data_IF_034225114920
#
_entry.id   IF_034225114920
#
_cell.length_a   1.000
_cell.length_b   1.000
_cell.length_c   1.000
_cell.angle_alpha   90.00
_cell.angle_beta   90.00
_cell.angle_gamma   90.00
#
_symmetry.space_group_name_H-M   'P 1'
#
loop_
_entity.id
_entity.type
_entity.pdbx_description
1 polymer ?
#
# COMPACT_ATOMS: atom_id res chain seq x y z
N UNK A 1 -7.70 -30.37 -19.36
CA UNK A 1 -8.05 -29.53 -18.51
C UNK A 1 -9.62 -29.81 -18.04
N UNK A 2 -10.34 -30.06 -16.87
CA UNK A 2 -11.71 -30.47 -17.06
C UNK A 2 -12.36 -29.27 -18.08
N UNK A 3 -13.75 -29.21 -18.61
CA UNK A 3 -14.13 -28.90 -19.61
C UNK A 3 -15.00 -27.26 -17.96
N UNK A 4 -15.67 -27.98 -17.21
CA UNK A 4 -16.28 -27.45 -16.29
C UNK A 4 -15.74 -26.03 -15.32
N UNK A 5 -14.35 -25.91 -15.42
CA UNK A 5 -13.85 -24.40 -14.96
C UNK A 5 -13.98 -23.53 -15.78
N UNK A 6 -13.81 -23.65 -17.32
CA UNK A 6 -13.74 -22.91 -18.35
C UNK A 6 -15.41 -22.36 -18.42
N UNK A 7 -16.25 -23.05 -18.54
CA UNK A 7 -17.56 -22.96 -18.69
C UNK A 7 -18.39 -22.17 -17.21
N UNK A 8 -18.18 -22.67 -15.88
CA UNK A 8 -18.08 -22.33 -14.69
C UNK A 8 -17.75 -20.43 -15.03
N UNK A 9 -16.52 -20.33 -15.36
CA UNK A 9 -15.87 -18.88 -14.73
C UNK A 9 -16.51 -18.09 -16.25
N UNK A 10 -16.50 -18.42 -17.28
CA UNK A 10 -17.76 -17.79 -18.72
C UNK A 10 -18.92 -17.29 -18.19
N UNK A 11 -19.86 -18.22 -17.27
CA UNK A 11 -20.86 -17.69 -16.83
C UNK A 11 -20.99 -16.61 -15.88
N UNK A 12 -19.82 -16.76 -15.00
CA UNK A 12 -19.84 -15.99 -13.80
C UNK A 12 -19.43 -14.05 -14.89
N UNK A 13 -18.30 -14.06 -15.72
CA UNK A 13 -17.83 -12.71 -16.15
C UNK A 13 -17.85 -12.79 -17.36
N UNK A 14 -18.64 -13.22 -18.21
CA UNK A 14 -19.00 -13.18 -19.57
C UNK A 14 -17.82 -13.21 -20.28
N UNK A 15 -18.54 -13.87 -21.87
CA UNK A 15 -17.59 -13.92 -23.08
C UNK A 15 -17.14 -13.45 -23.43
N UNK A 16 -16.85 -11.98 -23.72
CA UNK A 16 -15.29 -11.09 -23.78
C UNK A 16 -14.84 -11.12 -22.66
N UNK A 17 -14.59 -10.97 -21.31
CA UNK A 17 -13.68 -11.26 -19.99
C UNK A 17 -12.79 -12.34 -20.55
N UNK A 18 -14.01 -13.29 -20.20
CA UNK A 18 -12.98 -14.83 -20.91
C UNK A 18 -12.25 -14.87 -21.65
N UNK A 19 -12.46 -13.98 -22.85
CA UNK A 19 -11.71 -14.34 -24.24
C UNK A 19 -10.23 -13.26 -24.07
N UNK A 20 -10.44 -11.91 -23.61
CA UNK A 20 -9.61 -11.47 -23.29
C UNK A 20 -8.25 -11.99 -22.19
N UNK A 21 -9.11 -12.79 -20.93
CA UNK A 21 -7.99 -13.65 -20.54
C UNK A 21 -7.43 -14.70 -20.47
N UNK A 22 -8.35 -15.23 -22.31
CA UNK A 22 -7.53 -16.42 -22.78
C UNK A 22 -6.35 -16.27 -24.16
N UNK A 23 -6.72 -14.57 -24.59
CA UNK A 23 -5.53 -14.18 -25.57
C UNK A 23 -4.42 -13.77 -24.45
N UNK A 24 -4.36 -13.24 -23.33
CA UNK A 24 -3.33 -12.59 -22.53
C UNK A 24 -2.65 -13.41 -21.82
N UNK A 25 -3.73 -14.20 -20.99
CA UNK A 25 -2.89 -14.86 -20.01
C UNK A 25 -3.63 -16.73 -19.70
N UNK A 26 -3.76 -16.87 -20.91
CA UNK A 26 -4.26 -18.20 -21.39
C UNK A 26 -4.16 -19.37 -19.80
N UNK A 27 -3.06 -19.42 -19.49
CA UNK A 27 -2.50 -20.28 -18.16
C UNK A 27 -3.33 -19.76 -17.02
N UNK A 28 -4.15 -18.72 -17.07
CA UNK A 28 -5.08 -18.42 -15.88
C UNK A 28 -6.28 -19.17 -15.76
N UNK A 29 -6.65 -18.79 -16.85
CA UNK A 29 -8.06 -20.00 -16.83
C UNK A 29 -8.05 -21.37 -16.25
N UNK A 30 -7.12 -22.22 -16.27
CA UNK A 30 -6.64 -23.00 -15.44
C UNK A 30 -5.86 -23.35 -13.76
N UNK A 31 -5.68 -21.74 -13.83
CA UNK A 31 -5.07 -21.48 -11.89
C UNK A 31 -6.32 -20.97 -11.65
N UNK A 32 -7.11 -22.41 -10.68
CA UNK A 32 -8.29 -21.78 -9.73
C UNK A 32 -7.61 -20.61 -8.86
N UNK A 33 -6.57 -20.44 -8.51
CA UNK A 33 -5.76 -19.57 -7.46
C UNK A 33 -6.18 -18.07 -8.21
N UNK A 34 -5.44 -18.16 -9.30
CA UNK A 34 -6.12 -16.47 -10.06
C UNK A 34 -7.56 -16.14 -9.71
N UNK A 35 -8.62 -17.30 -10.63
CA UNK A 35 -9.95 -16.92 -10.56
C UNK A 35 -10.77 -16.69 -9.02
N UNK A 36 -10.25 -17.26 -8.03
CA UNK A 36 -10.83 -17.04 -6.83
C UNK A 36 -10.10 -15.63 -6.05
N UNK A 37 -8.94 -15.39 -6.62
CA UNK A 37 -8.76 -13.85 -6.76
C UNK A 37 -9.04 -12.78 -6.85
N UNK A 38 -9.84 -13.24 -8.46
CA UNK A 38 -10.75 -12.37 -8.96
C UNK A 38 -11.96 -12.06 -8.06
N UNK A 39 -12.77 -13.28 -8.23
CA UNK A 39 -13.44 -13.74 -7.38
C UNK A 39 -13.81 -12.60 -5.55
N UNK A 40 -12.60 -12.77 -5.18
CA UNK A 40 -12.54 -12.33 -4.05
C UNK A 40 -12.59 -10.55 -3.99
N UNK A 41 -11.09 -10.30 -5.09
CA UNK A 41 -10.98 -8.60 -5.71
C UNK A 41 -12.47 -8.24 -6.41
N UNK A 42 -13.02 -8.81 -7.18
CA UNK A 42 -14.11 -8.17 -7.66
C UNK A 42 -15.29 -8.74 -7.64
N UNK A 43 -16.06 -8.48 -6.23
CA UNK A 43 -16.90 -9.00 -5.66
C UNK A 43 -18.24 -9.11 -6.25
N UNK A 44 -18.75 -8.55 -7.23
CA UNK A 44 -19.61 -8.69 -8.27
C UNK A 44 -19.90 -9.55 -9.75
N UNK A 45 -20.12 -10.23 -10.34
CA UNK A 45 -20.58 -10.83 -11.76
C UNK A 45 -20.17 -9.86 -12.29
N UNK A 46 -21.27 -8.52 -12.20
CA UNK A 46 -21.26 -7.18 -12.95
C UNK A 46 -19.98 -6.19 -13.08
N UNK A 47 -19.15 -6.19 -11.79
CA UNK A 47 -17.76 -5.38 -11.66
C UNK A 47 -16.58 -6.34 -12.14
N UNK A 48 -16.42 -7.77 -12.10
CA UNK A 48 -16.06 -8.14 -12.40
C UNK A 48 -15.84 -8.64 -14.42
N UNK A 49 -16.92 -8.02 -14.32
CA UNK A 49 -17.28 -7.68 -16.09
C UNK A 49 -16.66 -6.80 -16.80
N UNK A 50 -16.99 -5.64 -16.12
CA UNK A 50 -16.82 -4.23 -16.55
C UNK A 50 -15.19 -4.41 -16.25
N UNK A 51 -14.46 -4.90 -15.15
CA UNK A 51 -13.27 -4.64 -15.23
C UNK A 51 -12.49 -5.43 -16.06
N UNK A 52 -12.73 -6.37 -15.96
CA UNK A 52 -12.10 -7.59 -17.30
C UNK A 52 -12.09 -7.43 -18.45
N UNK A 53 -13.13 -6.46 -18.78
CA UNK A 53 -13.44 -6.47 -20.25
C UNK A 53 -12.34 -5.32 -20.85
N UNK A 54 -11.97 -4.92 -19.65
CA UNK A 54 -10.86 -3.79 -20.33
C UNK A 54 -9.14 -4.40 -20.54
N UNK A 55 -8.63 -4.12 -20.97
CA UNK A 55 -7.10 -4.86 -21.07
C UNK A 55 -6.35 -4.27 -20.23
N UNK A 56 -6.01 -3.06 -20.12
CA UNK A 56 -5.40 -2.16 -18.53
C UNK A 56 -5.95 -2.62 -17.55
N UNK A 57 -6.92 -2.89 -16.99
CA UNK A 57 -7.62 -3.37 -16.26
C UNK A 57 -7.19 -5.31 -15.98
N UNK A 58 -7.36 -5.81 -16.51
CA UNK A 58 -6.60 -7.11 -16.56
C UNK A 58 -5.21 -7.07 -16.22
N UNK A 59 -4.40 -6.34 -16.91
CA UNK A 59 -2.93 -6.09 -16.40
C UNK A 59 -2.58 -6.21 -14.78
N UNK A 60 -3.88 -5.06 -14.72
CA UNK A 60 -2.92 -4.40 -13.45
C UNK A 60 -3.62 -5.70 -12.49
N UNK A 61 -4.45 -6.08 -12.43
CA UNK A 61 -5.54 -7.25 -11.53
C UNK A 61 -4.64 -8.28 -11.73
N UNK A 62 -3.78 -8.77 -12.91
CA UNK A 62 -2.61 -9.30 -12.79
C UNK A 62 -1.17 -9.19 -11.95
N UNK A 63 -0.64 -8.07 -12.14
CA UNK A 63 0.46 -7.61 -11.18
C UNK A 63 0.05 -7.55 -10.28
N UNK A 64 -1.06 -6.64 -9.67
CA UNK A 64 -1.89 -7.17 -8.00
C UNK A 64 -1.58 -8.43 -7.79
N UNK A 65 -2.38 -9.40 -8.45
CA UNK A 65 -2.69 -11.15 -7.96
C UNK A 65 -0.63 -10.95 -7.98
N UNK A 66 0.07 -11.15 -9.26
CA UNK A 66 1.36 -11.79 -9.09
C UNK A 66 2.26 -11.19 -7.71
N UNK A 67 1.72 -10.00 -7.12
CA UNK A 67 2.47 -9.22 -6.34
C UNK A 67 2.03 -10.06 -5.04
N UNK A 68 0.59 -10.16 -4.79
CA UNK A 68 -0.02 -10.80 -3.64
C UNK A 68 0.88 -12.30 -3.34
N UNK A 69 0.85 -12.79 -4.51
CA UNK A 69 1.56 -14.47 -4.67
C UNK A 69 3.18 -14.25 -4.71
N UNK A 70 3.82 -13.38 -4.87
CA UNK A 70 5.37 -13.23 -4.78
C UNK A 70 5.62 -12.81 -3.30
N UNK A 71 4.22 -12.18 -2.55
CA UNK A 71 4.89 -12.38 -1.15
C UNK A 71 3.93 -13.53 -0.36
N UNK A 72 3.47 -14.35 -0.87
CA UNK A 72 3.57 -15.50 -0.42
C UNK A 72 4.27 -16.55 -0.87
N UNK A 73 5.34 -16.39 -1.98
CA UNK A 73 6.35 -17.61 -2.31
C UNK A 73 7.48 -16.60 -1.64
N UNK A 74 7.71 -16.04 -1.38
CA UNK A 74 9.01 -15.20 -0.73
C UNK A 74 8.69 -15.26 0.51
N UNK A 75 7.44 -15.03 1.63
CA UNK A 75 7.32 -15.26 2.73
C UNK A 75 7.77 -16.73 3.26
N UNK A 76 7.40 -18.04 2.10
CA UNK A 76 7.55 -19.42 2.19
C UNK A 76 9.05 -19.58 1.82
N UNK A 77 9.90 -18.19 1.67
CA UNK A 77 11.33 -18.81 1.18
C UNK A 77 12.39 -17.28 2.45
N UNK A 78 11.68 -16.80 2.90
CA UNK A 78 11.91 -15.67 3.77
C UNK A 78 13.04 -16.38 5.24
N UNK A 79 14.76 -16.02 4.71
CA UNK A 79 15.36 -16.10 5.95
C UNK A 79 14.50 -15.30 7.25
N UNK A 80 15.29 -15.77 8.37
CA UNK A 80 15.74 -14.89 9.13
C UNK A 80 15.25 -13.78 9.21
N UNK A 81 15.35 -12.52 9.94
CA UNK A 81 15.12 -10.93 9.17
C UNK A 81 16.78 -10.76 9.77
N UNK A 82 17.56 -11.64 10.77
CA UNK A 82 18.51 -11.27 10.71
C UNK A 82 19.64 -11.88 9.75
N UNK A 83 19.21 -13.22 8.94
CA UNK A 83 20.17 -13.82 8.06
C UNK A 83 20.14 -12.55 6.48
N UNK A 84 18.72 -12.21 6.67
CA UNK A 84 18.57 -10.81 5.27
C UNK A 84 19.40 -9.71 5.57
N UNK A 85 19.13 -9.19 6.64
CA UNK A 85 19.81 -8.11 6.99
C UNK A 85 21.59 -8.16 7.25
N UNK A 86 21.86 -9.04 7.87
CA UNK A 86 23.22 -9.68 7.87
C UNK A 86 24.30 -9.75 6.47
N UNK A 87 23.31 -10.45 5.33
CA UNK A 87 24.01 -10.31 3.86
C UNK A 87 24.01 -8.76 3.59
N UNK A 88 23.24 -7.88 3.55
CA UNK A 88 23.44 -6.58 3.33
C UNK A 88 24.23 -5.78 4.43
N UNK A 89 25.18 -6.30 5.23
CA UNK A 89 26.06 -5.75 6.44
C UNK A 89 25.48 -4.71 7.54
N UNK A 90 24.14 -5.08 7.65
CA UNK A 90 23.09 -4.62 8.68
C UNK A 90 22.81 -5.36 10.17
N UNK A 91 23.45 -5.23 11.17
CA UNK A 91 22.41 -5.39 12.26
C UNK A 91 21.46 -4.43 12.32
N UNK A 92 20.27 -5.07 13.72
CA UNK A 92 19.28 -4.73 13.94
C UNK A 92 18.69 -4.90 15.28
N UNK A 93 17.86 -3.58 15.39
CA UNK A 93 16.80 -3.49 16.95
C UNK A 93 15.84 -3.66 16.66
N UNK A 94 14.71 -4.41 17.41
CA UNK A 94 13.53 -4.03 17.46
C UNK A 94 13.52 -3.25 18.56
N UNK A 95 13.16 -2.08 18.06
CA UNK A 95 12.90 -1.19 19.57
C UNK A 95 11.44 -1.61 20.42
N UNK A 96 11.93 -1.92 21.69
CA UNK A 96 10.17 -2.33 22.48
C UNK A 96 9.99 -0.87 23.63
N UNK A 97 11.06 0.02 23.72
CA UNK A 97 11.17 0.95 24.91
C UNK A 97 12.00 1.91 24.62
N UNK A 98 11.63 3.01 25.43
CA UNK A 98 12.56 4.31 25.10
C UNK A 98 13.82 4.32 25.48
N UNK A 99 14.04 3.68 26.70
CA UNK A 99 15.82 3.50 26.62
C UNK A 99 16.34 2.91 25.29
N UNK A 100 15.87 1.51 24.75
CA UNK A 100 16.53 0.91 22.95
C UNK A 100 16.56 2.31 22.68
N UNK A 101 15.36 2.86 22.71
CA UNK A 101 15.80 4.08 21.08
C UNK A 101 16.69 4.75 21.55
N UNK A 102 16.95 5.73 22.81
CA UNK A 102 17.69 6.09 23.21
C UNK A 102 18.93 6.17 23.05
N UNK A 103 19.86 4.93 23.04
CA UNK A 103 20.90 4.43 23.19
C UNK A 103 21.60 4.42 21.80
N UNK A 104 20.52 4.58 20.76
CA UNK A 104 20.79 5.05 19.60
C UNK A 104 21.67 6.58 18.81
N UNK A 105 20.91 7.43 20.72
CA UNK A 105 20.95 8.70 19.99
C UNK A 105 22.55 9.60 19.79
N UNK A 106 23.40 8.92 20.56
CA UNK A 106 25.02 8.83 20.55
C UNK A 106 25.50 8.76 19.46
N UNK A 107 24.95 8.19 18.43
CA UNK A 107 25.65 7.80 17.09
C UNK A 107 24.90 9.51 15.99
N UNK A 108 24.39 9.67 16.43
CA UNK A 108 24.04 10.99 15.54
C UNK A 108 25.06 12.54 15.83
N UNK A 109 25.23 13.20 14.77
CA UNK A 109 26.39 14.23 14.95
C UNK A 109 25.49 15.12 15.96
N UNK A 110 26.04 16.09 16.46
CA UNK A 110 25.27 17.45 17.13
C UNK A 110 24.71 18.26 16.00
N UNK A 111 23.40 18.47 16.15
CA UNK A 111 22.64 19.15 15.40
C UNK A 111 21.81 18.28 14.65
N UNK A 112 22.03 17.15 14.69
CA UNK A 112 22.06 15.82 13.18
C UNK A 112 20.42 15.07 14.09
N UNK A 113 20.44 14.76 15.06
CA UNK A 113 19.55 14.20 16.38
C UNK A 113 18.21 14.28 15.74
N UNK A 114 17.72 13.01 15.40
CA UNK A 114 16.21 13.15 14.56
C UNK A 114 14.78 13.59 15.48
N UNK A 115 14.16 14.26 14.88
CA UNK A 115 12.61 14.87 16.02
C UNK A 115 12.09 13.55 16.51
N UNK A 116 12.68 12.16 15.86
CA UNK A 116 11.64 11.02 16.69
C UNK A 116 12.65 11.10 18.56
N UNK A 117 13.43 11.65 18.20
CA UNK A 117 13.90 11.70 19.79
C UNK A 117 13.45 12.66 20.91
N UNK A 118 12.93 13.66 19.93
CA UNK A 118 11.92 14.28 20.61
C UNK A 118 10.85 13.85 21.70
N UNK A 119 10.32 12.85 21.28
CA UNK A 119 8.72 12.73 22.17
C UNK A 119 9.08 10.90 21.61
N UNK A 120 10.13 10.21 22.57
CA UNK A 120 10.11 8.81 22.13
C UNK A 120 8.65 7.72 22.33
N UNK A 121 8.27 8.11 23.59
CA UNK A 121 6.99 7.21 23.93
C UNK A 121 5.99 7.58 22.85
N UNK A 122 5.81 9.15 22.35
CA UNK A 122 4.64 9.10 21.23
C UNK A 122 5.23 8.14 19.95
N UNK A 123 6.22 8.17 20.00
CA UNK A 123 6.73 7.25 19.03
C UNK A 123 6.85 5.60 18.91
N UNK A 124 6.77 5.73 20.16
CA UNK A 124 6.69 3.83 20.34
C UNK A 124 5.08 3.53 20.94
N UNK A 125 3.91 4.37 20.95
CA UNK A 125 3.13 4.25 20.86
C UNK A 125 2.59 4.19 19.33
N UNK A 126 2.41 4.81 18.74
CA UNK A 126 1.89 4.76 17.21
C UNK A 126 2.87 4.56 16.30
N UNK A 127 3.98 3.95 16.40
CA UNK A 127 5.04 3.08 15.61
C UNK A 127 5.55 2.01 15.99
N UNK A 128 5.24 0.62 15.27
CA UNK A 128 6.62 0.16 15.11
C UNK A 128 7.78 0.18 14.96
N UNK A 129 8.73 0.18 16.05
CA UNK A 129 10.06 0.80 15.03
C UNK A 129 11.40 -0.14 15.56
N UNK A 130 12.31 -0.16 14.34
CA UNK A 130 13.55 -0.84 14.03
C UNK A 130 14.41 0.40 13.61
N UNK A 131 15.91 -0.17 13.82
CA UNK A 131 17.15 0.91 14.19
C UNK A 131 17.92 -0.24 13.19
N UNK A 132 17.96 -0.19 11.91
CA UNK A 132 19.01 -0.89 11.36
C UNK A 132 20.74 -0.28 11.26
N UNK A 133 21.52 -0.62 11.55
CA UNK A 133 23.36 -0.01 11.41
C UNK A 133 23.90 -1.21 11.02
N UNK A 134 24.59 -0.57 10.74
CA UNK A 134 26.45 -1.26 10.28
C UNK A 134 27.29 -1.32 11.52
N UNK A 135 27.82 -2.53 11.64
CA UNK A 135 28.78 -3.22 12.55
C UNK A 135 29.88 -1.98 13.09
N UNK A 136 30.26 -0.99 12.15
CA UNK A 136 31.59 -0.06 12.39
C UNK A 136 30.79 0.94 12.48
N UNK A 137 29.68 1.53 13.31
CA UNK A 137 28.83 2.44 12.87
C UNK A 137 29.57 3.87 13.31
N UNK A 138 29.92 3.40 14.58
CA UNK A 138 31.35 4.73 15.14
C UNK A 138 32.78 5.06 13.97
N UNK A 139 33.07 4.19 13.82
CA UNK A 139 34.03 4.92 11.95
C UNK A 139 33.72 4.99 10.86
N UNK A 140 32.16 5.61 10.56
CA UNK A 140 31.73 5.91 9.48
C UNK A 140 31.02 7.57 9.80
N UNK A 141 31.83 8.33 9.33
CA UNK A 141 32.01 9.85 9.82
C UNK A 141 31.26 10.80 8.21
N UNK A 142 30.62 11.84 8.74
CA UNK A 142 29.87 12.57 8.29
C UNK A 142 30.19 12.55 6.36
N UNK A 143 29.98 11.95 5.04
CA UNK A 143 30.13 13.32 3.92
C UNK A 143 30.33 14.56 3.74
N UNK A 144 31.58 15.37 3.25
CA UNK A 144 31.83 16.57 2.62
C UNK A 144 30.60 17.20 1.43
N UNK A 145 30.06 16.31 1.46
CA UNK A 145 28.89 16.49 0.69
C UNK A 145 27.34 15.19 0.81
N UNK A 146 26.59 15.89 1.54
CA UNK A 146 25.85 14.56 2.06
C UNK A 146 24.92 14.35 1.19
N UNK A 147 24.41 13.46 1.05
CA UNK A 147 23.11 12.63 0.21
C UNK A 147 22.18 11.67 1.00
N UNK A 148 21.05 11.63 0.77
CA UNK A 148 19.89 10.72 1.47
C UNK A 148 20.21 8.92 1.31
N UNK A 149 21.14 9.22 0.75
CA UNK A 149 21.27 7.32 0.02
C UNK A 149 22.73 7.11 0.54
N UNK A 150 23.90 8.02 0.95
CA UNK A 150 25.53 8.03 1.31
C UNK A 150 25.61 7.10 2.11
N UNK A 151 26.65 6.75 2.88
CA UNK A 151 27.28 5.65 3.21
C UNK A 151 27.08 6.14 5.02
N UNK A 152 27.03 7.74 5.39
CA UNK A 152 26.35 7.99 6.65
C UNK A 152 24.86 7.78 6.84
N UNK A 153 24.35 8.36 5.80
CA UNK A 153 22.83 8.07 5.78
C UNK A 153 22.18 6.71 6.13
N UNK A 154 22.93 5.69 5.23
CA UNK A 154 22.12 4.56 5.16
C UNK A 154 22.99 3.99 6.35
N UNK A 155 23.96 4.10 7.16
CA UNK A 155 24.96 3.24 8.42
C UNK A 155 24.06 3.39 9.48
N UNK A 156 22.84 4.18 9.54
CA UNK A 156 21.85 4.17 10.88
C UNK A 156 20.67 4.75 10.07
N UNK A 157 19.87 3.78 10.00
CA UNK A 157 18.19 4.05 10.11
C UNK A 157 17.12 3.51 10.45
N UNK A 158 16.54 4.68 10.82
CA UNK A 158 15.21 4.58 11.87
C UNK A 158 13.95 4.26 10.91
N UNK A 159 13.73 2.78 10.72
CA UNK A 159 12.46 1.96 10.38
C UNK A 159 11.34 2.63 11.48
N UNK A 160 10.29 3.43 10.62
CA UNK A 160 9.15 3.28 11.43
C UNK A 160 7.79 3.30 10.84
N UNK A 161 7.23 2.38 11.38
CA UNK A 161 5.91 1.15 10.57
C UNK A 161 4.57 1.80 11.63
N UNK A 162 3.88 2.74 11.04
CA UNK A 162 2.87 3.07 11.80
C UNK A 162 1.46 2.10 11.92
N UNK A 163 1.29 1.74 13.34
CA UNK A 163 0.76 0.83 13.80
C UNK A 163 -1.10 0.62 13.40
N UNK A 164 -1.28 1.56 13.38
CA UNK A 164 -2.73 1.71 12.55
C UNK A 164 -2.88 1.84 11.05
N UNK A 165 -1.61 2.60 9.93
CA UNK A 165 -1.78 2.83 8.67
C UNK A 165 -0.75 1.77 8.06
N UNK A 166 0.17 1.46 8.73
CA UNK A 166 0.78 0.52 8.44
C UNK A 166 2.01 0.85 7.19
N UNK A 167 2.20 2.53 7.09
CA UNK A 167 2.52 3.13 6.11
C UNK A 167 4.47 2.99 6.72
N UNK A 168 4.97 2.97 5.99
CA UNK A 168 6.80 2.84 6.07
C UNK A 168 7.20 4.53 6.17
N UNK A 169 8.25 5.07 7.02
CA UNK A 169 9.18 5.73 7.40
C UNK A 169 10.38 5.47 7.48
N UNK A 170 11.28 5.53 6.49
CA UNK A 170 12.95 4.68 6.59
C UNK A 170 13.61 6.57 6.83
N UNK A 171 13.82 6.46 8.08
CA UNK A 171 14.86 7.24 8.58
C UNK A 171 16.40 8.09 8.34
N UNK A 172 16.76 8.43 7.34
CA UNK A 172 18.35 8.97 7.54
C UNK A 172 18.71 8.86 8.88
N UNK A 173 20.85 8.34 8.53
CA UNK A 173 21.35 9.42 10.05
C UNK A 173 20.84 10.90 9.81
N UNK A 174 21.10 11.42 8.89
CA UNK A 174 20.64 12.48 8.60
C UNK A 174 19.97 13.27 9.01
N UNK A 175 19.33 14.53 9.14
CA UNK A 175 18.07 15.19 9.44
C UNK A 175 17.90 16.45 8.13
N UNK A 176 17.16 16.80 8.18
CA UNK A 176 16.64 18.24 7.72
C UNK A 176 18.31 18.77 7.18
N UNK A 177 19.42 18.87 7.35
CA UNK A 177 20.36 18.99 6.40
C UNK A 177 21.03 18.14 4.89
N UNK A 178 19.43 17.06 4.40
CA UNK A 178 19.34 16.67 3.74
C UNK A 178 18.08 16.53 3.10
N UNK A 179 17.79 16.71 1.91
CA UNK A 179 16.43 16.27 1.22
C UNK A 179 15.60 14.78 1.73
N UNK A 180 14.56 15.27 2.28
CA UNK A 180 13.49 14.44 2.31
C UNK A 180 14.60 12.95 3.06
N UNK A 181 15.13 13.74 4.49
CA UNK A 181 15.32 12.57 4.73
C UNK A 181 14.79 11.22 5.72
N UNK A 182 13.24 11.20 5.67
CA UNK A 182 12.52 10.30 5.70
C UNK A 182 11.96 9.62 5.42
N UNK A 183 12.87 9.39 3.64
CA UNK A 183 12.21 8.53 2.81
C UNK A 183 13.39 7.95 1.71
N UNK A 184 14.28 7.74 3.10
CA UNK A 184 15.61 6.71 2.13
C UNK A 184 15.05 5.12 1.68
N UNK A 185 15.61 5.30 0.16
CA UNK A 185 14.96 4.27 -0.71
C UNK A 185 13.50 4.61 -1.22
N UNK A 186 12.78 5.24 -0.76
CA UNK A 186 11.62 5.86 -1.25
C UNK A 186 10.83 5.29 -0.28
N UNK A 187 10.87 4.62 0.91
CA UNK A 187 10.55 4.14 1.69
C UNK A 187 10.08 2.34 1.70
N UNK A 188 10.53 2.07 0.38
CA UNK A 188 10.63 0.45 0.07
C UNK A 188 11.85 -0.20 1.12
N UNK A 189 11.06 -0.79 1.71
CA UNK A 189 12.06 -2.11 3.02
C UNK A 189 12.74 -3.33 1.97
N UNK A 190 12.47 -3.60 0.73
CA UNK A 190 12.73 -4.58 -0.26
C UNK A 190 14.07 -3.64 -1.13
N UNK A 191 14.44 -2.59 -1.44
CA UNK A 191 15.62 -1.67 -1.86
C UNK A 191 16.57 -1.98 -0.79
N UNK A 192 16.33 -2.09 0.49
CA UNK A 192 17.70 -1.94 1.67
C UNK A 192 17.63 -3.39 1.65
N UNK A 193 17.22 -4.72 1.87
CA UNK A 193 17.42 -6.27 1.64
C UNK A 193 16.27 -6.63 0.94
N UNK A 194 16.44 -7.68 -0.35
CA UNK A 194 15.71 -8.16 -0.83
C UNK A 194 14.81 -8.97 0.14
N UNK A 195 12.95 -9.04 0.32
CA UNK A 195 12.66 -10.13 1.01
C UNK A 195 12.22 -9.59 2.46
N UNK A 196 13.21 -7.98 2.64
CA UNK A 196 13.24 -7.63 3.75
C UNK A 196 11.41 -7.28 4.42
N UNK A 197 10.68 -6.97 3.72
CA UNK A 197 9.20 -6.53 3.55
C UNK A 197 8.74 -7.81 4.29
N UNK A 198 8.22 -8.51 4.12
CA UNK A 198 7.90 -9.96 4.70
C UNK A 198 8.95 -10.23 5.84
N UNK A 199 9.75 -10.15 6.02
CA UNK A 199 10.50 -10.36 7.18
C UNK A 199 10.03 -9.64 8.32
N UNK A 200 9.95 -8.53 8.13
CA UNK A 200 9.73 -7.82 8.94
C UNK A 200 8.04 -8.16 9.38
N UNK A 201 6.83 -8.19 8.46
CA UNK A 201 5.56 -8.74 8.68
C UNK A 201 5.56 -9.58 9.85
N UNK A 202 6.32 -10.85 9.19
CA UNK A 202 6.43 -11.85 10.00
C UNK A 202 6.68 -12.37 11.58
N UNK A 203 8.29 -11.21 11.76
CA UNK A 203 8.93 -10.83 12.79
C UNK A 203 7.91 -9.99 13.66
N UNK A 204 6.87 -9.40 13.08
CA UNK A 204 6.08 -8.17 13.89
C UNK A 204 4.97 -8.72 14.11
N UNK A 205 4.08 -9.59 13.29
CA UNK A 205 3.02 -10.07 13.33
C UNK A 205 2.10 -9.40 12.79
N UNK A 206 2.89 -8.20 11.71
CA UNK A 206 1.87 -6.90 10.67
C UNK A 206 1.70 -7.10 9.30
N UNK A 207 0.95 -6.85 8.64
CA UNK A 207 0.94 -6.49 7.18
C UNK A 207 1.32 -4.69 6.78
N UNK A 208 1.96 -4.80 6.06
CA UNK A 208 2.98 -3.22 5.81
C UNK A 208 2.16 -3.03 4.75
N UNK A 209 1.80 -1.88 3.79
CA UNK A 209 0.83 -1.52 2.85
C UNK A 209 2.12 -1.06 2.44
N UNK A 210 1.85 -1.99 1.21
CA UNK A 210 3.07 -1.80 -0.01
C UNK A 210 2.74 -0.76 -1.10
N UNK A 211 3.15 0.48 -0.88
CA UNK A 211 3.17 1.27 -2.38
C UNK A 211 3.76 0.10 -3.46
N UNK A 212 2.59 -0.15 -4.18
CA UNK A 212 2.84 -0.69 -5.60
C UNK A 212 3.33 0.60 -6.21
N UNK A 213 4.43 0.44 -7.18
CA UNK A 213 4.56 1.01 -8.44
C UNK A 213 4.11 1.41 -9.44
N UNK A 214 2.61 0.35 -9.89
CA UNK A 214 2.20 0.66 -10.93
C UNK A 214 0.38 1.57 -10.41
N UNK A 215 0.53 2.29 -11.48
CA UNK A 215 -0.63 3.58 -11.23
C UNK A 215 -1.68 2.77 -11.60
N UNK A 216 -2.69 2.91 -10.88
CA UNK A 216 -3.54 2.51 -10.52
C UNK A 216 -4.79 3.45 -12.30
N UNK A 217 -5.03 2.39 -12.97
CA UNK A 217 -5.95 3.18 -14.05
C UNK A 217 -7.20 3.99 -13.96
N UNK A 218 -7.22 4.79 -14.43
CA UNK A 218 -8.07 6.03 -13.89
C UNK A 218 -9.58 5.72 -13.60
N UNK A 219 -10.26 4.61 -14.33
CA UNK A 219 -11.77 3.98 -13.91
C UNK A 219 -11.26 3.05 -13.22
N UNK A 220 -10.58 3.19 -12.29
CA UNK A 220 -10.06 1.89 -11.20
C UNK A 220 -9.80 2.57 -9.74
N UNK A 221 -10.22 1.94 -8.60
CA UNK A 221 -10.11 2.93 -7.12
C UNK A 221 -9.72 1.13 -6.39
N UNK A 222 -8.66 1.47 -5.64
CA UNK A 222 -8.65 0.49 -4.77
C UNK A 222 -9.75 0.66 -3.06
N UNK A 223 -10.60 -0.50 -2.56
CA UNK A 223 -11.58 0.19 -1.43
C UNK A 223 -11.49 -0.77 -0.32
N UNK A 224 -9.72 -1.33 0.73
CA UNK A 224 -9.54 -1.76 1.29
C UNK A 224 -9.12 -3.68 0.03
N UNK A 225 -9.79 -4.43 0.51
CA UNK A 225 -9.89 -5.55 -0.58
C UNK A 225 -10.56 -5.79 -1.74
N UNK A 226 -11.24 -4.48 -1.65
CA UNK A 226 -11.78 -4.68 -3.34
C UNK A 226 -11.35 -4.05 -4.51
N UNK A 227 -11.61 -3.79 -5.51
CA UNK A 227 -11.01 -3.35 -6.94
C UNK A 227 -12.63 -2.94 -7.41
N UNK A 228 -12.76 -1.52 -7.89
CA UNK A 228 -14.09 -1.22 -8.00
C UNK A 228 -13.77 -0.32 -9.25
N UNK A 229 -14.42 -0.80 -10.36
CA UNK A 229 -14.69 -0.04 -11.72
C UNK A 229 -15.52 1.06 -11.43
N UNK A 230 -15.08 2.26 -11.91
CA UNK A 230 -16.75 3.62 -11.87
C UNK A 230 -15.81 4.19 -12.98
N UNK A 231 -17.15 5.73 -13.60
CA UNK A 231 -17.14 6.16 -14.50
C UNK A 231 -17.45 7.62 -13.70
N UNK A 232 -17.00 8.53 -14.57
CA UNK A 232 -16.96 10.44 -14.13
C UNK A 232 -17.65 10.85 -15.17
N UNK A 233 -19.10 11.40 -14.80
CA UNK A 233 -19.49 12.33 -15.76
C UNK A 233 -19.59 13.55 -15.86
N UNK A 234 -19.29 14.42 -17.12
CA UNK A 234 -19.05 15.75 -17.17
C UNK A 234 -19.84 16.94 -16.53
N UNK A 235 -20.23 16.75 -15.41
CA UNK A 235 -21.42 17.66 -14.54
C UNK A 235 -21.39 18.61 -13.74
N UNK A 236 -19.44 17.94 -13.27
CA UNK A 236 -19.22 18.45 -11.48
C UNK A 236 -20.33 17.61 -10.52
N UNK A 237 -21.43 16.76 -10.97
CA UNK A 237 -21.85 15.21 -10.36
C UNK A 237 -21.10 14.28 -10.57
N UNK A 238 -20.49 13.93 -9.42
CA UNK A 238 -19.59 12.74 -9.66
C UNK A 238 -20.36 11.82 -9.11
N UNK A 239 -20.84 10.97 -9.93
CA UNK A 239 -22.00 9.70 -9.70
C UNK A 239 -20.24 8.41 -10.17
N UNK A 240 -20.89 7.89 -8.52
CA UNK A 240 -20.11 6.61 -8.45
C UNK A 240 -21.25 5.64 -8.64
N UNK A 241 -21.13 5.03 -9.75
CA UNK A 241 -21.99 3.17 -9.60
C UNK A 241 -20.74 2.56 -9.10
N UNK A 242 -20.85 2.22 -8.00
CA UNK A 242 -20.52 1.10 -7.38
C UNK A 242 -21.53 -0.48 -7.65
N UNK A 243 -20.73 -1.26 -8.82
CA UNK A 243 -21.51 -2.50 -8.74
C UNK A 243 -21.54 -3.26 -7.90
N UNK A 244 -22.00 -2.80 -6.73
CA UNK A 244 -22.58 -4.14 -5.34
C UNK A 244 -24.07 -4.22 -5.45
N UNK A 245 -24.41 -5.83 -5.53
CA UNK A 245 -25.44 -6.55 -5.68
C UNK A 245 -25.32 -6.45 -3.89
N UNK A 246 -25.35 -5.70 -3.03
CA UNK A 246 -25.84 -5.54 -1.73
C UNK A 246 -26.91 -5.71 -1.36
N UNK A 247 -27.53 -6.61 -1.03
CA UNK A 247 -29.09 -6.67 -0.90
C UNK A 247 -29.12 -6.06 0.86
N UNK A 248 -29.97 -4.93 1.31
CA UNK A 248 -30.87 -4.49 1.86
C UNK A 248 -29.71 -3.99 3.40
N UNK A 249 -29.29 -3.53 4.14
CA UNK A 249 -29.93 -2.56 4.91
C UNK A 249 -29.17 -1.17 5.09
N UNK A 250 -29.98 0.02 5.89
CA UNK A 250 -29.51 1.19 6.60
C UNK A 250 -28.54 2.35 5.59
N UNK A 251 -29.42 2.99 5.63
CA UNK A 251 -28.60 4.66 5.40
C UNK A 251 -27.61 5.38 5.50
N UNK A 252 -26.90 5.94 4.95
CA UNK A 252 -24.83 6.54 4.99
C UNK A 252 -25.52 7.59 4.64
N UNK A 253 -25.34 8.74 4.86
CA UNK A 253 -25.01 10.19 4.39
C UNK A 253 -23.53 10.57 4.43
N UNK A 254 -23.24 10.84 3.64
CA UNK A 254 -21.42 11.64 2.91
C UNK A 254 -20.35 11.05 3.76
N UNK A 255 -19.46 10.63 2.65
CA UNK A 255 -18.06 10.55 2.90
C UNK A 255 -17.16 11.11 3.25
N UNK A 256 -17.05 11.28 4.44
CA UNK A 256 -15.87 11.74 5.53
C UNK A 256 -15.64 10.86 6.36
N UNK A 257 -14.39 9.95 6.34
CA UNK A 257 -13.79 9.04 7.15
C UNK A 257 -15.00 7.58 7.43
N UNK A 258 -14.24 6.47 7.26
CA UNK A 258 -14.51 5.18 7.98
C UNK A 258 -15.75 4.74 8.04
N UNK A 259 -15.43 3.46 7.70
CA UNK A 259 -16.48 1.96 7.78
C UNK A 259 -17.67 1.88 7.46
N UNK A 260 -17.84 1.46 6.33
CA UNK A 260 -19.20 0.44 6.27
C UNK A 260 -20.44 0.36 5.46
N UNK A 261 -20.44 -0.24 4.93
CA UNK A 261 -21.59 -0.37 4.05
C UNK A 261 -22.68 0.09 3.14
N UNK A 262 -22.97 0.21 1.71
CA UNK A 262 -23.56 0.09 0.88
C UNK A 262 -25.11 0.25 0.38
N UNK A 263 -25.29 1.54 0.03
CA UNK A 263 -26.53 1.88 -0.88
C UNK A 263 -25.99 3.34 -2.18
N UNK A 264 -26.22 3.33 -3.39
CA UNK A 264 -26.28 3.85 -3.88
C UNK A 264 -26.84 5.69 -3.94
N UNK A 265 -26.08 6.60 -2.97
CA UNK A 265 -26.59 7.89 -2.41
C UNK A 265 -26.47 9.00 -3.88
N UNK A 266 -27.26 9.25 -4.17
CA UNK A 266 -27.71 10.90 -4.81
C UNK A 266 -27.27 11.88 -3.90
N UNK A 267 -26.09 12.59 -3.85
CA UNK A 267 -25.79 13.69 -3.42
C UNK A 267 -26.29 14.98 -4.28
N UNK A 268 -27.92 15.43 -3.84
CA UNK A 268 -28.43 16.70 -3.89
C UNK A 268 -28.44 17.42 -3.27
N UNK A 269 -26.76 17.94 -3.67
CA UNK A 269 -26.69 19.76 -2.89
C UNK A 269 -27.88 20.21 -3.13
N UNK A 270 -28.68 20.91 -2.22
CA UNK A 270 -29.82 22.03 -2.07
C UNK A 270 -28.89 23.40 -2.28
N UNK A 271 -29.14 23.78 -3.52
CA UNK A 271 -29.25 25.55 -3.70
C UNK A 271 -29.67 26.08 -2.75
N UNK A 272 -29.00 26.50 -1.87
CA UNK A 272 -29.83 27.51 -0.52
C UNK A 272 -28.88 29.37 -1.99
N UNK A 273 -29.57 29.61 -2.11
CA UNK A 273 -28.97 31.29 -2.36
C UNK A 273 -30.54 32.25 -2.34
N UNK A 274 -31.06 32.65 -1.78
CA UNK A 274 -31.82 33.74 -2.24
C UNK A 274 -31.18 35.18 -2.56
N UNK A 275 -31.27 35.50 -3.76
CA UNK A 275 -31.29 36.77 -3.78
C UNK A 275 -32.79 37.50 -4.62
N UNK A 276 -32.81 37.96 -3.87
CA UNK A 276 -34.09 38.90 -3.83
C UNK A 276 -33.54 40.04 -5.49
N UNK A 277 -34.19 40.12 -6.33
CA UNK A 277 -34.59 41.30 -6.57
C UNK A 277 -36.06 41.59 -8.27
N UNK A 278 -36.39 42.38 -7.75
CA UNK A 278 -37.57 42.91 -8.78
C UNK A 278 -37.12 43.83 -9.78
N UNK A 279 -38.25 43.48 -11.14
CA UNK A 279 -38.45 44.22 -12.04
C UNK A 279 -38.79 44.06 -13.56
N UNK A 280 -39.90 44.35 -13.94
CA UNK A 280 -40.05 44.77 -15.19
C UNK A 280 -39.94 44.02 -16.47
N UNK A 281 -40.84 43.65 -17.63
CA UNK A 281 -42.39 43.99 -17.73
C UNK A 281 -43.08 42.85 -18.14
#
# INVERSE_FOLDING_TARGET
MSNQNYESYKRAVGETATRLIRENYPQSLDSTEFLDFISRKCHTKTNARHILGNIENLLFLKNLYLNEHKDKKEAEKEGDLGDILQKEGYKHRVIGDVQGLIDFRRFYAPGEVLCTYNNPEGRLRNYHMLVLFKEDLDGIGRSPNPGREDEYSTSLLNVQIHREHNNVSIKSRYNHTVSNPDAVHSNQLDRIAPGLTGAIEKRLGIKIDRKTDEAIPDNLKLAGDFVISYWTTNNGLRRFCLYTNLVASSSVDDFSDSNSYGRCVVAGGRRSHEVAEQTNA
#
